data_IF_915729757170
#
_entry.id   IF_915729757170
#
_cell.length_a   1.000
_cell.length_b   1.000
_cell.length_c   1.000
_cell.angle_alpha   90.00
_cell.angle_beta   90.00
_cell.angle_gamma   90.00
#
_symmetry.space_group_name_H-M   'P 1'
#
loop_
_entity.id
_entity.type
_entity.pdbx_description
1 polymer ?
#
# COMPACT_ATOMS: atom_id res chain seq x y z
N UNK A 1 2.97 -2.40 27.49
CA UNK A 1 1.79 -1.48 28.68
C UNK A 1 0.98 -0.85 27.88
N UNK A 2 -0.24 -0.50 27.70
CA UNK A 2 -0.96 0.79 27.45
C UNK A 2 -0.48 2.23 27.82
N UNK A 3 0.31 2.75 27.67
CA UNK A 3 0.61 3.71 26.96
C UNK A 3 0.31 5.05 26.83
N UNK A 4 -1.25 4.63 26.52
CA UNK A 4 -1.89 5.73 26.24
C UNK A 4 -3.48 5.04 26.80
N UNK A 5 -4.29 6.01 27.33
CA UNK A 5 -5.35 5.56 28.16
C UNK A 5 -6.38 6.75 27.25
N UNK A 6 -7.50 6.57 26.36
CA UNK A 6 -8.34 7.33 25.62
C UNK A 6 -8.98 8.25 27.36
N UNK A 7 -8.97 9.67 26.87
CA UNK A 7 -9.90 10.39 27.81
C UNK A 7 -11.07 10.31 27.49
N UNK A 8 -11.63 10.07 26.90
CA UNK A 8 -13.18 9.61 26.15
C UNK A 8 -13.48 11.20 25.22
N UNK A 9 -12.81 12.26 25.12
CA UNK A 9 -13.26 13.87 25.38
C UNK A 9 -13.20 13.65 23.54
N UNK A 10 -12.35 13.21 22.68
CA UNK A 10 -12.30 13.36 21.32
C UNK A 10 -12.69 12.15 20.39
N UNK A 11 -13.99 12.73 19.86
CA UNK A 11 -13.96 11.64 18.99
C UNK A 11 -13.61 10.74 18.01
N UNK A 12 -12.85 11.43 17.43
CA UNK A 12 -11.67 11.07 15.99
C UNK A 12 -10.61 11.16 16.49
N UNK A 13 -9.54 9.88 16.06
CA UNK A 13 -8.30 9.83 16.02
C UNK A 13 -7.64 9.49 14.31
N UNK A 14 -6.59 10.22 14.25
CA UNK A 14 -5.81 10.10 13.19
C UNK A 14 -5.04 9.20 12.72
N UNK A 15 -4.36 8.12 13.80
CA UNK A 15 -3.88 7.06 13.45
C UNK A 15 -3.77 6.20 14.82
N UNK A 16 -2.99 4.96 14.77
CA UNK A 16 -2.93 3.86 15.67
C UNK A 16 -1.71 3.06 15.18
N UNK A 17 -0.85 3.35 16.40
CA UNK A 17 0.56 2.51 16.16
C UNK A 17 0.12 0.67 16.73
N UNK A 18 0.16 0.01 16.02
CA UNK A 18 -0.14 -1.55 16.43
C UNK A 18 1.15 -2.29 16.37
N UNK A 19 0.89 -3.47 17.11
CA UNK A 19 2.24 -4.16 17.09
C UNK A 19 2.68 -4.70 15.40
N UNK A 20 1.67 -4.53 14.60
CA UNK A 20 1.49 -5.37 13.28
C UNK A 20 1.50 -4.07 12.37
N UNK A 21 1.67 -3.33 12.43
CA UNK A 21 2.23 -1.36 11.63
C UNK A 21 1.26 -0.53 12.46
N UNK A 22 1.28 0.55 11.51
CA UNK A 22 0.54 2.10 11.96
C UNK A 22 -0.52 1.85 10.77
N UNK A 23 -1.80 2.05 11.49
CA UNK A 23 -2.77 3.21 10.47
C UNK A 23 -3.40 4.08 10.79
N UNK A 24 -3.22 4.72 9.62
CA UNK A 24 -3.83 6.14 9.82
C UNK A 24 -4.46 6.38 8.41
N UNK A 25 -5.12 7.63 9.07
CA UNK A 25 -5.91 8.42 7.97
C UNK A 25 -4.53 9.38 7.60
N UNK A 26 -5.09 9.95 6.03
CA UNK A 26 -4.40 10.80 5.28
C UNK A 26 -5.25 11.22 3.81
N UNK A 27 -4.81 12.39 3.52
CA UNK A 27 -5.68 12.58 1.97
C UNK A 27 -4.96 12.01 1.11
N UNK A 28 -6.23 11.36 0.10
CA UNK A 28 -5.66 10.28 -0.87
C UNK A 28 -6.49 11.08 -2.11
N UNK A 29 -5.98 10.72 -3.26
CA UNK A 29 -6.74 10.73 -4.36
C UNK A 29 -7.69 9.99 -5.13
N UNK A 30 -9.03 10.11 -5.05
CA UNK A 30 -9.71 8.91 -5.42
C UNK A 30 -9.64 8.19 -6.52
N UNK A 31 -8.83 8.97 -7.46
CA UNK A 31 -8.74 8.34 -8.75
C UNK A 31 -7.95 7.46 -8.51
N UNK A 32 -6.48 7.62 -7.81
CA UNK A 32 -5.45 6.90 -7.84
C UNK A 32 -5.54 5.72 -6.70
N UNK A 33 -6.57 5.56 -6.03
CA UNK A 33 -7.14 4.71 -5.13
C UNK A 33 -7.47 3.39 -6.09
N UNK A 34 -8.87 4.57 -6.69
CA UNK A 34 -10.07 3.88 -7.91
C UNK A 34 -8.90 2.74 -9.55
N UNK A 35 -7.85 3.87 -9.63
CA UNK A 35 -6.76 2.50 -10.71
C UNK A 35 -5.87 1.63 -9.75
N UNK A 36 -5.54 1.52 -8.82
CA UNK A 36 -4.90 0.75 -8.21
C UNK A 36 -6.17 -0.32 -8.08
N UNK A 37 -6.88 -0.74 -7.71
CA UNK A 37 -8.15 -1.06 -7.81
C UNK A 37 -7.97 -1.76 -9.29
N UNK A 38 -7.93 -0.90 -10.28
CA UNK A 38 -8.44 -1.29 -11.71
C UNK A 38 -7.03 -2.14 -12.30
N UNK A 39 -5.98 -1.99 -11.75
CA UNK A 39 -4.80 -2.78 -12.01
C UNK A 39 -4.61 -4.30 -11.58
N UNK A 40 -5.33 -4.28 -9.85
CA UNK A 40 -5.22 -5.12 -9.49
C UNK A 40 -6.59 -5.29 -7.99
N UNK A 41 -7.68 -6.09 -8.43
CA UNK A 41 -8.70 -5.84 -7.27
C UNK A 41 -7.64 -6.14 -6.42
N UNK A 42 -8.28 -5.16 -5.09
CA UNK A 42 -8.01 -5.58 -3.40
C UNK A 42 -6.83 -4.55 -3.41
N UNK A 43 -5.88 -3.97 -3.87
CA UNK A 43 -4.79 -2.76 -4.12
C UNK A 43 -5.43 -1.64 -3.60
N UNK A 44 -6.25 -1.19 -4.17
CA UNK A 44 -7.57 0.14 -3.68
C UNK A 44 -7.59 0.02 -2.27
N UNK A 45 -8.08 -1.00 -1.70
CA UNK A 45 -8.56 -1.42 -0.69
C UNK A 45 -7.45 -1.02 0.91
N UNK A 46 -6.07 -2.19 -0.10
CA UNK A 46 -4.67 -2.28 0.87
C UNK A 46 -4.70 -0.86 1.10
N UNK A 47 -4.70 -0.03 0.15
CA UNK A 47 -3.87 1.64 0.09
C UNK A 47 -4.95 2.12 1.53
N UNK A 48 -6.16 2.03 1.85
CA UNK A 48 -7.25 2.06 2.37
C UNK A 48 -7.31 1.83 3.82
N UNK A 49 -6.06 1.11 3.95
CA UNK A 49 -5.86 0.16 4.76
C UNK A 49 -7.11 -0.62 5.56
N UNK A 50 -7.81 -0.84 4.41
CA UNK A 50 -8.96 -1.88 4.57
C UNK A 50 -8.22 -3.42 4.36
N UNK A 51 -7.19 -4.10 5.38
CA UNK A 51 -7.01 -4.87 5.18
C UNK A 51 -7.62 -6.54 4.33
N UNK A 52 -8.55 -6.29 5.19
CA UNK A 52 -8.96 -8.03 5.21
C UNK A 52 -10.50 -7.62 3.77
N UNK A 53 -11.00 -6.87 3.50
CA UNK A 53 -11.16 -6.38 2.46
C UNK A 53 -10.50 -6.34 1.26
N UNK A 54 -8.91 -6.44 1.05
CA UNK A 54 -8.29 -5.74 0.41
C UNK A 54 -7.45 -7.58 -0.12
N UNK A 55 -7.46 -7.85 0.86
CA UNK A 55 -6.69 -9.37 0.72
C UNK A 55 -7.79 -10.24 0.36
N UNK A 56 -9.42 -10.54 0.62
CA UNK A 56 -10.02 -10.86 0.03
C UNK A 56 -10.46 -10.83 -1.27
N UNK A 57 -10.12 -9.66 -2.01
CA UNK A 57 -10.51 -9.00 -3.37
C UNK A 57 -9.38 -9.07 -3.85
N UNK A 58 -7.96 -9.16 -3.15
CA UNK A 58 -6.76 -9.75 -4.29
C UNK A 58 -6.92 -11.80 -4.21
N UNK A 59 -6.69 -12.26 -3.63
CA UNK A 59 -7.31 -13.96 -3.78
C UNK A 59 -8.41 -14.03 -4.58
N UNK A 60 -9.58 -13.32 -4.30
CA UNK A 60 -10.57 -13.79 -5.44
C UNK A 60 -10.17 -12.86 -6.69
N UNK A 61 -9.55 -12.31 -6.96
CA UNK A 61 -8.78 -11.41 -8.60
C UNK A 61 -7.51 -12.72 -9.17
N UNK A 62 -7.30 -13.56 -8.18
CA UNK A 62 -6.10 -14.05 -8.44
C UNK A 62 -6.51 -15.64 -8.89
N UNK A 63 -7.73 -16.28 -8.07
CA UNK A 63 -8.49 -16.86 -8.41
C UNK A 63 -9.46 -17.05 -10.04
N UNK A 64 -10.38 -16.18 -9.95
CA UNK A 64 -10.99 -15.75 -10.73
C UNK A 64 -10.30 -15.68 -12.27
N UNK A 65 -9.36 -14.41 -12.14
CA UNK A 65 -8.79 -14.70 -13.32
C UNK A 65 -7.61 -16.30 -14.09
N UNK A 66 -7.00 -16.81 -13.18
CA UNK A 66 -6.80 -18.08 -13.32
C UNK A 66 -7.70 -19.06 -14.32
N UNK A 67 -8.70 -18.78 -13.71
CA UNK A 67 -9.92 -19.75 -13.73
C UNK A 67 -10.45 -19.56 -15.34
N UNK A 68 -10.33 -18.15 -15.21
CA UNK A 68 -11.08 -17.59 -16.75
C UNK A 68 -9.81 -17.34 -17.88
N UNK A 69 -9.21 -17.91 -17.35
CA UNK A 69 -7.67 -17.24 -18.73
C UNK A 69 -7.22 -15.71 -18.96
N UNK A 70 -8.08 -14.97 -17.99
CA UNK A 70 -8.26 -13.54 -18.62
C UNK A 70 -6.20 -12.76 -18.90
N UNK A 71 -5.68 -13.62 -18.32
CA UNK A 71 -4.23 -12.85 -18.79
C UNK A 71 -3.17 -12.91 -19.93
N UNK A 72 -3.92 -14.49 -20.11
CA UNK A 72 -3.41 -15.08 -21.18
C UNK A 72 -4.30 -14.54 -22.42
N UNK A 73 -5.46 -14.53 -22.44
CA UNK A 73 -6.56 -13.57 -23.14
C UNK A 73 -5.52 -12.41 -23.78
N UNK A 74 -5.41 -11.30 -22.69
CA UNK A 74 -4.89 -9.91 -22.56
C UNK A 74 -3.50 -10.40 -23.83
N UNK A 75 -2.87 -10.92 -23.27
CA UNK A 75 -1.47 -11.69 -24.24
C UNK A 75 -1.92 -11.65 -25.44
N UNK A 76 -2.88 -12.38 -25.81
CA UNK A 76 -3.33 -12.45 -27.26
C UNK A 76 -3.80 -11.55 -27.78
N UNK A 77 -4.31 -10.85 -27.08
CA UNK A 77 -4.97 -9.91 -27.62
C UNK A 77 -4.30 -8.43 -27.91
N UNK A 78 -3.13 -8.46 -26.90
CA UNK A 78 -1.90 -7.45 -27.44
C UNK A 78 -1.28 -7.67 -28.60
N UNK A 79 -1.00 -9.41 -29.01
CA UNK A 79 0.26 -9.97 -30.05
C UNK A 79 -1.10 -9.61 -31.14
N UNK A 80 -2.14 -9.15 -31.15
CA UNK A 80 -2.96 -9.36 -32.70
C UNK A 80 -3.75 -10.50 -32.89
N UNK A 81 -3.67 -11.34 -31.89
CA UNK A 81 -4.21 -12.61 -31.70
C UNK A 81 -5.79 -13.17 -31.14
N UNK A 82 -6.42 -12.21 -32.08
CA UNK A 82 -7.69 -12.19 -31.36
C UNK A 82 -8.75 -13.17 -31.60
N UNK A 83 -8.73 -14.33 -32.40
CA UNK A 83 -9.27 -15.88 -32.40
C UNK A 83 -9.12 -16.45 -30.91
N UNK A 84 -7.29 -16.31 -30.85
CA UNK A 84 -6.88 -17.27 -29.84
C UNK A 84 -7.50 -16.28 -28.53
N UNK A 85 -7.39 -15.13 -28.36
CA UNK A 85 -7.88 -14.73 -27.38
C UNK A 85 -9.41 -14.89 -26.99
N UNK A 86 -10.31 -15.05 -27.97
CA UNK A 86 -11.55 -15.77 -27.24
C UNK A 86 -12.02 -17.07 -27.48
N UNK A 87 -11.12 -18.01 -27.94
CA UNK A 87 -10.84 -19.45 -27.56
C UNK A 87 -10.81 -19.50 -26.43
N UNK A 88 -9.27 -19.27 -25.61
CA UNK A 88 -8.76 -19.43 -24.19
C UNK A 88 -9.73 -18.78 -23.09
N UNK A 89 -10.91 -17.75 -23.58
CA UNK A 89 -11.21 -17.66 -22.55
C UNK A 89 -12.39 -18.52 -21.84
N UNK A 90 -12.43 -18.11 -20.33
CA UNK A 90 -13.29 -19.25 -20.25
C UNK A 90 -14.69 -18.35 -19.63
N UNK A 91 -15.77 -18.17 -20.69
CA UNK A 91 -16.88 -17.23 -20.56
C UNK A 91 -17.72 -16.83 -19.10
N UNK A 92 -17.99 -18.25 -18.55
CA UNK A 92 -19.04 -18.29 -17.29
C UNK A 92 -18.03 -17.61 -15.77
N UNK A 93 -16.75 -18.04 -15.90
CA UNK A 93 -15.55 -17.15 -15.42
C UNK A 93 -15.26 -15.91 -15.81
N UNK A 94 -15.38 -15.32 -16.79
CA UNK A 94 -15.32 -13.88 -17.06
C UNK A 94 -16.84 -13.35 -16.71
N UNK A 95 -17.70 -13.46 -16.96
CA UNK A 95 -18.83 -12.95 -16.79
C UNK A 95 -19.37 -12.94 -15.09
N UNK A 96 -18.45 -13.81 -14.42
CA UNK A 96 -18.34 -13.67 -12.95
C UNK A 96 -17.83 -12.97 -12.40
N UNK A 97 -15.99 -12.66 -13.27
CA UNK A 97 -15.40 -11.71 -13.27
C UNK A 97 -16.06 -10.02 -13.31
N UNK A 98 -16.79 -9.63 -14.20
CA UNK A 98 -17.18 -8.38 -14.52
C UNK A 98 -17.61 -7.73 -13.25
N UNK A 99 -18.51 -8.18 -12.48
CA UNK A 99 -19.41 -7.44 -11.58
C UNK A 99 -18.32 -7.02 -10.35
N UNK A 100 -17.70 -7.77 -10.18
CA UNK A 100 -16.86 -7.57 -8.81
C UNK A 100 -15.99 -7.26 -9.12
N UNK A 101 -15.04 -7.05 -10.16
CA UNK A 101 -13.95 -5.87 -11.21
C UNK A 101 -14.71 -4.67 -10.99
N UNK A 102 -15.80 -4.18 -11.39
CA UNK A 102 -16.66 -3.07 -11.29
C UNK A 102 -16.69 -2.41 -10.38
N UNK A 103 -16.76 -3.50 -9.35
CA UNK A 103 -17.65 -2.93 -7.78
C UNK A 103 -15.95 -2.69 -7.06
N UNK A 104 -15.11 -3.69 -7.21
CA UNK A 104 -13.81 -3.00 -6.20
C UNK A 104 -13.28 -1.66 -6.55
N UNK A 105 -13.11 -1.20 -8.18
CA UNK A 105 -13.31 0.23 -8.14
C UNK A 105 -14.03 1.24 -7.79
N UNK A 106 -15.22 1.43 -8.44
CA UNK A 106 -16.16 1.61 -7.60
C UNK A 106 -16.03 2.62 -5.52
N UNK A 107 -16.44 0.97 -5.22
CA UNK A 107 -16.05 0.81 -3.53
C UNK A 107 -15.23 1.41 -3.19
N UNK A 108 -13.90 1.67 -3.88
CA UNK A 108 -12.49 1.62 -3.21
C UNK A 108 -12.50 3.53 -3.64
N UNK A 109 -12.97 3.69 -5.00
CA UNK A 109 -13.10 5.16 -4.88
C UNK A 109 -14.06 5.98 -4.02
N UNK A 110 -15.54 5.33 -3.67
CA UNK A 110 -16.17 5.94 -3.18
C UNK A 110 -15.66 6.09 -1.36
N UNK A 111 -15.09 5.32 -1.17
CA UNK A 111 -14.46 4.61 0.44
C UNK A 111 -13.22 5.68 0.51
N UNK A 112 -12.84 6.38 -0.68
CA UNK A 112 -11.65 7.22 -0.41
C UNK A 112 -12.32 8.85 -0.13
N UNK A 113 -13.12 9.26 -1.10
CA UNK A 113 -14.32 10.47 -0.56
C UNK A 113 -14.93 10.65 0.75
N UNK A 114 -15.18 9.47 0.84
CA UNK A 114 -15.32 9.27 2.57
C UNK A 114 -14.52 9.52 3.82
N UNK A 115 -13.60 8.23 3.45
CA UNK A 115 -12.32 8.55 4.06
C UNK A 115 -11.50 9.84 4.38
N UNK A 116 -11.65 10.96 3.39
CA UNK A 116 -10.67 11.59 3.59
C UNK A 116 -11.79 12.84 3.91
N UNK A 117 -13.08 13.01 4.31
CA UNK A 117 -13.69 14.08 4.96
C UNK A 117 -13.71 13.55 6.62
N UNK A 118 -13.56 12.15 6.97
CA UNK A 118 -13.17 11.73 8.20
C UNK A 118 -11.88 12.11 8.98
N UNK A 119 -10.59 12.30 7.84
CA UNK A 119 -9.13 12.50 8.33
C UNK A 119 -9.56 14.15 8.49
N UNK A 120 -10.24 15.11 7.60
CA UNK A 120 -10.54 16.33 7.79
C UNK A 120 -10.90 16.87 9.10
N UNK A 121 -11.49 15.73 9.10
CA UNK A 121 -12.38 16.04 10.80
C UNK A 121 -11.40 15.64 12.07
N UNK A 122 -11.07 14.94 11.77
CA UNK A 122 -9.81 14.12 12.96
C UNK A 122 -8.36 14.75 13.28
N UNK A 123 -8.29 15.90 11.99
CA UNK A 123 -7.28 17.01 11.75
C UNK A 123 -7.42 17.91 12.53
N UNK A 124 -8.62 17.99 12.59
CA UNK A 124 -9.06 19.70 13.47
C UNK A 124 -9.43 19.17 14.95
N UNK A 125 -9.70 18.16 15.28
CA UNK A 125 -9.91 17.64 16.58
C UNK A 125 -8.88 17.66 17.21
N UNK A 126 -7.45 17.20 16.26
CA UNK A 126 -6.30 17.04 16.77
C UNK A 126 -5.91 15.99 17.86
N UNK A 127 -6.85 14.45 18.18
CA UNK A 127 -6.63 13.98 18.74
C UNK A 127 -5.15 13.32 19.31
N UNK A 128 -5.51 12.99 20.65
CA UNK A 128 -3.77 12.52 20.75
C UNK A 128 -3.86 10.83 20.46
N UNK A 129 -2.83 10.27 20.10
CA UNK A 129 -2.85 8.50 19.63
C UNK A 129 -1.19 8.49 19.96
N UNK A 130 -1.30 6.89 20.15
CA UNK A 130 -0.16 6.51 20.74
C UNK A 130 1.41 6.29 20.02
N UNK A 131 2.15 6.97 20.07
CA UNK A 131 3.79 6.93 18.97
C UNK A 131 4.56 5.74 19.00
N UNK A 132 4.29 4.66 20.13
CA UNK A 132 4.77 3.51 20.19
C UNK A 132 4.04 2.21 20.82
N UNK A 133 4.77 1.13 20.43
CA UNK A 133 3.72 -0.29 21.11
C UNK A 133 4.95 -0.86 21.42
N UNK A 134 5.21 -1.57 22.44
CA UNK A 134 5.85 -2.70 22.89
C UNK A 134 5.09 -4.38 23.31
N UNK A 135 4.96 -5.18 22.71
CA UNK A 135 4.32 -6.28 23.32
C UNK A 135 4.89 -8.19 23.18
N UNK A 136 5.23 -8.32 23.12
CA UNK A 136 6.10 -9.66 23.23
C UNK A 136 6.12 -9.84 21.39
N UNK A 137 5.43 -9.80 20.62
CA UNK A 137 6.00 -10.48 19.67
C UNK A 137 6.44 -8.99 18.96
N UNK A 138 6.07 -8.36 18.81
CA UNK A 138 6.88 -7.09 18.23
C UNK A 138 7.25 -5.66 19.40
N UNK A 139 8.07 -4.86 18.88
CA UNK A 139 8.09 -3.32 18.51
C UNK A 139 7.88 -2.45 17.87
N UNK A 140 6.95 -1.76 17.88
CA UNK A 140 6.92 -0.58 16.37
C UNK A 140 6.75 0.94 17.39
N UNK A 141 7.29 1.86 16.12
CA UNK A 141 7.55 3.00 17.10
C UNK A 141 7.38 4.06 15.62
N UNK A 142 6.21 4.98 15.84
CA UNK A 142 7.07 6.00 14.57
C UNK A 142 8.38 6.69 14.43
N UNK A 143 8.35 6.11 13.15
CA UNK A 143 9.72 7.09 12.79
C UNK A 143 10.14 7.72 11.75
N UNK A 144 11.22 8.50 11.66
CA UNK A 144 11.39 9.47 10.27
C UNK A 144 12.28 8.36 9.28
N UNK A 145 11.63 7.52 8.23
CA UNK A 145 12.27 6.65 6.83
C UNK A 145 12.77 7.65 5.57
N UNK A 146 13.24 7.27 4.74
CA UNK A 146 13.70 7.76 3.73
C UNK A 146 12.72 7.39 2.60
N UNK A 147 12.12 7.89 2.57
CA UNK A 147 11.06 6.95 1.01
C UNK A 147 12.14 6.30 0.06
N UNK A 148 12.98 6.85 -0.62
CA UNK A 148 13.72 6.24 -1.77
C UNK A 148 14.09 5.32 -1.57
N UNK A 149 14.24 4.54 -0.20
CA UNK A 149 14.61 3.03 -0.03
C UNK A 149 13.37 2.52 0.20
N UNK A 150 11.90 2.86 0.20
CA UNK A 150 11.51 1.94 1.02
C UNK A 150 10.71 1.42 -0.69
N UNK A 151 11.21 2.30 -1.72
CA UNK A 151 11.15 2.20 -3.34
C UNK A 151 11.55 0.87 -3.23
N UNK A 152 13.18 1.69 -3.51
CA UNK A 152 14.36 0.55 -4.04
C UNK A 152 14.22 -0.52 -3.35
N UNK A 153 13.55 -0.74 -2.16
CA UNK A 153 13.44 -2.22 -1.47
C UNK A 153 12.22 -2.85 -2.01
N UNK A 154 11.40 -2.45 -2.22
CA UNK A 154 9.94 -2.58 -2.81
C UNK A 154 10.04 -3.10 -4.57
N UNK A 155 11.36 -3.04 -4.94
CA UNK A 155 11.58 -3.04 -6.67
C UNK A 155 12.23 -3.97 -6.68
N UNK A 156 13.29 -4.36 -5.79
CA UNK A 156 13.86 -5.94 -5.47
C UNK A 156 12.88 -6.95 -5.19
N UNK A 157 12.54 -6.76 -4.23
CA UNK A 157 10.94 -7.99 -4.33
C UNK A 157 10.13 -7.34 -3.06
N UNK A 158 8.91 -7.43 -3.90
CA UNK A 158 7.51 -6.78 -3.62
C UNK A 158 7.30 -7.44 -1.77
N UNK A 159 7.43 -6.08 -1.13
CA UNK A 159 6.96 -6.89 0.34
C UNK A 159 8.14 -5.95 1.21
N UNK A 160 9.88 -6.50 1.08
CA UNK A 160 10.60 -5.78 1.43
C UNK A 160 10.69 -4.05 1.74
N UNK A 161 9.86 -3.22 1.07
CA UNK A 161 9.68 -1.86 1.06
C UNK A 161 8.71 -2.06 2.47
N UNK A 162 7.17 -2.85 2.50
CA UNK A 162 6.35 -2.84 3.32
C UNK A 162 7.06 -2.74 4.47
N UNK A 163 8.19 -3.97 4.93
CA UNK A 163 8.66 -4.46 6.15
C UNK A 163 9.44 -3.31 6.52
N UNK A 164 10.31 -2.52 5.54
CA UNK A 164 10.83 -1.33 5.97
C UNK A 164 10.32 0.04 6.84
N UNK A 165 8.42 -0.23 6.35
CA UNK A 165 8.13 0.76 7.16
C UNK A 165 7.06 -0.14 8.62
N UNK A 166 7.77 -1.20 8.97
CA UNK A 166 6.84 -2.11 9.91
C UNK A 166 5.11 -2.54 9.58
N UNK A 167 4.86 -2.45 8.00
CA UNK A 167 3.57 -2.49 7.95
C UNK A 167 3.88 -4.53 7.88
N UNK A 168 4.13 -5.23 8.24
CA UNK A 168 4.59 -7.13 8.56
C UNK A 168 3.42 -7.67 7.75
N UNK A 169 1.85 -7.71 7.76
CA UNK A 169 1.15 -8.45 7.36
C UNK A 169 1.31 -8.13 5.94
N UNK A 170 1.22 -7.00 5.66
CA UNK A 170 1.29 -6.69 4.16
C UNK A 170 2.18 -7.07 3.43
N UNK A 171 3.49 -6.94 4.23
CA UNK A 171 4.74 -7.67 3.57
C UNK A 171 4.89 -9.14 3.50
N UNK A 172 4.93 -9.73 3.98
CA UNK A 172 4.34 -10.99 4.20
C UNK A 172 3.10 -11.39 3.36
N UNK A 173 2.64 -10.72 3.25
CA UNK A 173 1.47 -11.41 2.15
C UNK A 173 1.93 -10.63 0.78
N UNK A 174 2.66 -9.88 0.51
CA UNK A 174 3.55 -9.25 -1.05
C UNK A 174 4.27 -10.14 -1.35
N UNK A 175 5.24 -10.71 -0.14
CA UNK A 175 6.51 -11.58 -0.92
C UNK A 175 5.72 -12.79 -0.87
N UNK A 176 4.57 -13.09 -0.23
CA UNK A 176 4.55 -15.03 -0.36
C UNK A 176 3.94 -14.91 -2.24
N UNK A 177 2.91 -14.00 -2.84
CA UNK A 177 2.53 -13.95 -3.60
C UNK A 177 3.90 -13.79 -4.96
N UNK A 178 4.65 -13.04 -4.64
CA UNK A 178 5.44 -12.71 -5.14
C UNK A 178 6.68 -13.81 -5.87
N UNK A 179 6.51 -15.01 -4.80
CA UNK A 179 7.48 -15.87 -5.00
C UNK A 179 6.47 -17.05 -5.66
N UNK A 180 5.35 -17.03 -5.10
CA UNK A 180 4.09 -17.57 -6.40
C UNK A 180 4.68 -17.30 -7.73
N UNK A 181 4.49 -15.85 -7.88
CA UNK A 181 4.31 -15.68 -9.41
C UNK A 181 5.61 -15.88 -10.01
N UNK A 182 6.60 -15.45 -9.10
CA UNK A 182 7.77 -15.70 -9.87
C UNK A 182 8.28 -17.54 -10.31
N UNK A 183 7.55 -18.39 -9.40
CA UNK A 183 8.52 -19.52 -9.73
C UNK A 183 7.02 -19.94 -10.66
N UNK A 184 5.98 -19.64 -10.47
CA UNK A 184 4.81 -19.89 -11.42
C UNK A 184 4.95 -19.58 -12.80
N UNK A 185 5.35 -18.40 -13.07
CA UNK A 185 5.95 -18.09 -14.60
C UNK A 185 6.71 -18.36 -15.06
N UNK A 186 7.85 -18.77 -14.51
CA UNK A 186 9.24 -19.34 -14.43
C UNK A 186 10.29 -18.14 -15.79
N UNK A 187 9.68 -17.06 -14.85
CA UNK A 187 10.56 -15.92 -15.58
C UNK A 187 11.85 -15.42 -14.80
N UNK A 188 12.55 -16.25 -13.92
CA UNK A 188 13.91 -16.31 -13.45
C UNK A 188 14.76 -17.35 -14.22
N UNK A 189 13.95 -18.39 -15.33
CA UNK A 189 15.04 -19.49 -15.98
C UNK A 189 14.93 -17.99 -17.36
N UNK A 190 13.30 -17.92 -17.59
CA UNK A 190 13.81 -16.92 -18.95
C UNK A 190 14.63 -15.60 -18.81
N UNK A 191 14.80 -14.97 -17.55
CA UNK A 191 16.11 -14.41 -17.12
C UNK A 191 17.20 -14.41 -17.37
N UNK A 192 17.54 -15.89 -17.19
CA UNK A 192 18.44 -16.74 -17.29
C UNK A 192 19.12 -17.20 -19.17
N UNK A 193 17.97 -17.19 -19.79
CA UNK A 193 18.21 -17.70 -21.31
C UNK A 193 18.35 -15.87 -21.80
N UNK A 194 17.72 -15.11 -21.81
CA UNK A 194 18.13 -13.79 -21.86
C UNK A 194 19.82 -13.38 -21.39
N UNK A 195 20.02 -13.46 -20.64
CA UNK A 195 21.83 -13.65 -20.51
C UNK A 195 22.77 -14.71 -20.67
N UNK A 196 22.51 -15.62 -21.82
CA UNK A 196 22.94 -16.47 -22.23
C UNK A 196 22.56 -16.05 -24.15
N UNK A 197 22.02 -15.17 -24.07
CA UNK A 197 20.94 -14.07 -25.40
C UNK A 197 20.12 -14.85 -26.39
N UNK A 198 19.73 -16.08 -25.89
CA UNK A 198 18.74 -16.66 -26.18
C UNK A 198 17.31 -16.34 -25.89
N UNK A 199 16.84 -15.63 -26.48
CA UNK A 199 15.78 -14.61 -26.58
C UNK A 199 14.71 -15.26 -27.53
N UNK A 200 14.33 -16.41 -27.97
CA UNK A 200 13.74 -17.32 -28.47
C UNK A 200 13.16 -18.34 -27.49
N UNK A 201 14.20 -18.97 -26.61
CA UNK A 201 13.90 -19.99 -25.56
C UNK A 201 13.07 -19.22 -24.52
N UNK A 202 13.94 -18.16 -24.09
CA UNK A 202 13.03 -17.39 -23.21
C UNK A 202 11.98 -16.67 -23.18
N UNK A 203 11.70 -16.09 -24.49
CA UNK A 203 9.73 -16.15 -24.87
C UNK A 203 9.16 -17.48 -24.95
N UNK A 204 9.85 -18.39 -24.75
CA UNK A 204 9.25 -19.78 -25.08
C UNK A 204 8.97 -20.25 -23.59
N UNK A 205 9.40 -20.20 -22.65
CA UNK A 205 9.80 -20.65 -21.32
C UNK A 205 8.89 -20.15 -20.15
N UNK A 206 8.28 -18.53 -20.46
CA UNK A 206 7.55 -17.80 -19.78
C UNK A 206 5.87 -18.08 -19.92
N UNK A 207 5.38 -18.55 -18.95
CA UNK A 207 3.99 -18.76 -18.46
C UNK A 207 3.10 -17.37 -18.43
N UNK A 208 2.50 -17.28 -19.44
CA UNK A 208 2.07 -15.80 -19.68
C UNK A 208 1.00 -15.01 -18.49
N UNK A 209 0.12 -15.95 -18.27
CA UNK A 209 -1.25 -16.03 -17.48
C UNK A 209 -0.62 -15.17 -15.81
N UNK A 210 0.90 -16.17 -15.54
CA UNK A 210 1.45 -16.00 -14.47
C UNK A 210 2.19 -15.01 -14.21
N UNK A 211 3.21 -14.51 -15.81
CA UNK A 211 3.89 -13.39 -15.73
C UNK A 211 3.23 -12.26 -15.59
N UNK A 212 2.15 -11.95 -16.11
CA UNK A 212 0.63 -10.57 -16.35
C UNK A 212 0.80 -10.28 -15.04
N UNK A 213 1.02 -11.00 -13.52
CA UNK A 213 0.65 -10.55 -12.37
C UNK A 213 1.68 -9.79 -11.73
N UNK A 214 2.37 -9.70 -12.50
CA UNK A 214 3.77 -9.31 -11.71
C UNK A 214 4.31 -7.81 -12.24
N UNK A 215 4.17 -7.26 -12.69
CA UNK A 215 4.29 -5.94 -13.31
C UNK A 215 3.18 -5.01 -11.94
N UNK A 216 1.89 -5.14 -12.35
CA UNK A 216 0.80 -4.16 -11.08
C UNK A 216 1.39 -4.91 -9.77
N UNK A 217 1.93 -6.32 -9.37
CA UNK A 217 2.37 -6.11 -7.76
C UNK A 217 3.71 -5.45 -7.57
N UNK A 218 4.80 -5.04 -8.34
CA UNK A 218 5.86 -4.52 -8.21
C UNK A 218 5.22 -3.00 -8.03
N UNK A 219 4.55 -2.74 -9.61
CA UNK A 219 4.20 -1.16 -8.57
C UNK A 219 3.75 -0.77 -8.13
N UNK A 220 2.54 -1.74 -7.41
CA UNK A 220 1.92 -1.50 -6.05
C UNK A 220 2.73 -1.19 -4.64
N UNK A 221 3.65 -2.34 -5.00
CA UNK A 221 4.33 -2.71 -3.86
C UNK A 221 5.66 -1.02 -3.43
N UNK A 222 5.74 -0.73 -4.77
CA UNK A 222 6.55 0.23 -4.44
C UNK A 222 5.65 1.59 -4.61
N UNK A 223 4.56 1.81 -4.59
CA UNK A 223 4.12 3.31 -4.92
C UNK A 223 3.37 3.29 -3.19
N UNK A 224 2.99 2.04 -2.95
CA UNK A 224 2.34 1.69 -1.36
C UNK A 224 3.93 2.48 -0.15
N UNK A 225 4.85 1.52 -0.55
CA UNK A 225 5.97 1.86 0.12
C UNK A 225 6.17 3.06 -0.01
N UNK A 226 6.30 3.83 -0.55
CA UNK A 226 6.41 5.21 -0.79
C UNK A 226 5.40 6.12 -0.14
N UNK A 227 4.31 5.95 -0.45
CA UNK A 227 3.15 7.14 0.07
C UNK A 227 2.89 6.78 1.49
N UNK A 228 3.01 5.45 1.61
CA UNK A 228 3.23 5.10 3.64
C UNK A 228 4.46 5.85 4.16
N UNK A 229 5.31 5.44 3.08
CA UNK A 229 6.46 6.32 3.85
C UNK A 229 6.94 7.86 4.09
N UNK A 230 6.07 8.62 3.36
CA UNK A 230 5.98 9.86 3.28
C UNK A 230 4.65 10.05 4.42
N UNK A 231 3.82 9.77 4.30
CA UNK A 231 2.93 10.06 4.96
C UNK A 231 2.86 9.45 6.87
N UNK A 232 3.85 8.55 7.03
CA UNK A 232 4.02 8.02 8.39
C UNK A 232 5.29 9.13 8.83
N UNK A 233 5.80 10.01 7.97
CA UNK A 233 6.66 10.95 8.45
C UNK A 233 6.10 12.42 8.41
N UNK A 234 4.90 12.69 8.00
CA UNK A 234 4.55 13.70 8.48
C UNK A 234 3.64 13.38 9.78
N UNK A 235 3.08 12.48 10.33
CA UNK A 235 2.70 12.05 10.84
C UNK A 235 3.42 11.99 12.23
N UNK A 236 4.85 11.32 11.74
CA UNK A 236 6.14 11.60 13.24
C UNK A 236 6.28 13.16 13.44
N UNK A 237 6.55 13.64 12.15
CA UNK A 237 6.42 15.35 12.43
C UNK A 237 5.48 16.40 12.90
N UNK A 238 4.38 15.56 12.98
CA UNK A 238 2.63 16.05 13.63
C UNK A 238 2.91 15.64 14.96
N UNK A 239 2.99 14.64 15.32
CA UNK A 239 3.18 14.02 16.75
C UNK A 239 4.10 14.89 17.72
N UNK A 240 5.31 14.73 17.22
CA UNK A 240 6.66 16.06 17.33
C UNK A 240 6.45 16.85 17.58
N UNK A 241 5.82 17.84 16.71
CA UNK A 241 5.03 19.07 16.94
C UNK A 241 4.29 19.43 18.09
N UNK A 242 3.46 18.44 17.79
CA UNK A 242 2.18 18.58 18.89
C UNK A 242 3.09 18.68 20.20
N UNK A 243 4.03 17.41 20.75
CA UNK A 243 4.38 17.32 22.24
C UNK A 243 5.69 18.62 22.21
N UNK A 244 6.40 18.93 21.58
CA UNK A 244 6.83 20.14 21.66
C UNK A 244 6.22 21.32 22.11
N UNK A 245 5.40 21.55 21.41
CA UNK A 245 4.06 22.63 21.76
C UNK A 245 3.43 22.86 23.18
N UNK A 246 3.32 21.42 23.28
CA UNK A 246 2.43 21.51 24.93
C UNK A 246 3.91 21.97 26.02
N UNK A 247 4.98 21.40 25.66
CA UNK A 247 6.09 21.60 26.93
C UNK A 247 6.83 22.19 26.76
N UNK A 248 7.20 22.89 25.80
CA UNK A 248 8.40 23.33 25.44
C UNK A 248 8.51 25.10 25.05
N UNK A 249 7.38 25.46 24.27
CA UNK A 249 6.57 26.52 24.37
C UNK A 249 6.48 27.70 24.66
N UNK A 250 5.86 27.57 26.48
CA UNK A 250 5.61 27.77 27.51
C UNK A 250 7.29 29.16 28.17
N UNK A 251 8.62 28.80 27.63
CA UNK A 251 9.35 29.97 27.92
C UNK A 251 9.92 30.80 26.55
N UNK A 252 8.60 31.88 26.57
CA UNK A 252 8.94 33.13 25.89
C UNK A 252 10.22 33.40 26.26
N UNK A 253 11.29 33.76 25.39
CA UNK A 253 12.71 34.21 25.72
C UNK A 253 12.10 35.73 26.05
N UNK A 254 12.43 36.42 27.11
CA UNK A 254 12.38 37.29 27.69
C UNK A 254 13.87 38.02 27.17
N UNK A 255 13.63 38.85 26.24
CA UNK A 255 14.90 39.63 25.84
C UNK A 255 14.72 40.99 26.93
N UNK A 256 15.65 41.14 27.67
CA UNK A 256 15.97 42.48 28.43
C UNK A 256 16.35 43.47 28.24
N UNK A 257 14.99 43.86 27.22
CA UNK A 257 15.47 45.27 26.95
C UNK A 257 15.60 46.30 28.37
N UNK A 258 17.31 46.38 27.87
CA UNK A 258 17.84 47.84 28.80
C UNK A 258 17.18 48.87 29.08
N UNK A 259 16.90 49.47 30.18
CA UNK A 259 15.70 50.28 30.79
C UNK A 259 16.68 52.37 30.33
N UNK A 260 17.71 51.91 29.71
CA UNK A 260 18.46 53.30 28.80
C UNK A 260 18.19 53.61 27.82
N UNK A 261 17.18 53.05 27.10
CA UNK A 261 17.14 53.59 25.91
C UNK A 261 16.06 55.00 25.63
N UNK A 262 15.34 54.88 26.57
CA UNK A 262 14.39 56.38 26.81
C UNK A 262 15.17 57.41 27.22
N UNK A 263 15.97 57.96 26.20
CA UNK A 263 16.06 59.66 26.49
C UNK A 263 15.80 60.74 25.52
#
# INVERSE_FOLDING_TARGET
MKNFNPTNSERRFKANVSSIGTSQLHLRNPYIIAWWSAAFPGFGHLLLSKYLRGYALFLWELLINNMANLNQAIVYSFTGNISMAKDVLETRWLLLYIPVYIFAIWDSYRTTVDMNKVFILAERENADFNSYTITAFEINYLDKRRPLMAVVWSLFTPGLGQLYIHRVLTAIFTMAFMVVFVYLSNILIAVNFLFMGDVQQATEVIDPQWFLFIPSHIGFSAYDSYVNTVENNKLFESEQRKFLKTYYQQHRVKFLVPADGVK
#
